data_IF_900058157333
#
_entry.id   IF_900058157333
#
_cell.length_a   1.000
_cell.length_b   1.000
_cell.length_c   1.000
_cell.angle_alpha   90.00
_cell.angle_beta   90.00
_cell.angle_gamma   90.00
#
_symmetry.space_group_name_H-M   'P 1'
#
loop_
_entity.id
_entity.type
_entity.pdbx_description
1 polymer ?
#
# COMPACT_ATOMS: atom_id res chain seq x y z
N UNK A 1 -13.80 -24.85 22.25
CA UNK A 1 -12.53 -24.42 22.16
C UNK A 1 -12.79 -22.95 21.23
N UNK A 2 -12.98 -21.83 21.33
CA UNK A 2 -12.83 -20.89 20.54
C UNK A 2 -11.43 -20.88 19.41
N UNK A 3 -12.02 -21.14 18.20
CA UNK A 3 -10.31 -20.75 17.60
C UNK A 3 -10.13 -19.37 17.43
N UNK A 4 -8.76 -19.63 17.86
CA UNK A 4 -7.80 -18.78 18.21
C UNK A 4 -7.92 -17.23 17.26
N UNK A 5 -8.51 -16.28 16.84
CA UNK A 5 -8.73 -15.68 15.17
C UNK A 5 -7.12 -15.17 15.38
N UNK A 6 -6.54 -16.31 13.94
CA UNK A 6 -4.85 -16.08 14.02
C UNK A 6 -4.85 -14.95 12.78
N UNK A 7 -4.20 -13.84 13.43
CA UNK A 7 -3.96 -12.65 12.73
C UNK A 7 -2.99 -13.05 11.32
N UNK A 8 -3.70 -12.56 9.92
CA UNK A 8 -2.98 -12.83 8.79
C UNK A 8 -1.39 -12.30 8.97
N UNK A 9 -0.24 -12.88 8.79
CA UNK A 9 0.99 -12.08 8.59
C UNK A 9 1.27 -11.62 9.97
N UNK A 10 2.09 -12.55 10.91
CA UNK A 10 2.52 -12.87 11.99
C UNK A 10 4.58 -13.00 11.91
N UNK A 11 5.09 -11.95 11.40
CA UNK A 11 6.17 -12.26 11.75
C UNK A 11 6.89 -12.84 13.00
N UNK A 12 7.42 -14.04 13.17
CA UNK A 12 7.93 -15.25 14.62
C UNK A 12 8.97 -13.98 14.95
N UNK A 13 8.49 -14.06 16.48
CA UNK A 13 10.04 -13.11 16.89
C UNK A 13 9.35 -11.22 17.51
N UNK A 14 8.68 -10.73 16.34
CA UNK A 14 7.42 -9.41 16.64
C UNK A 14 7.12 -9.12 18.10
N UNK A 15 7.60 -8.49 18.73
CA UNK A 15 7.30 -7.86 20.19
C UNK A 15 6.42 -6.89 19.67
N UNK A 16 5.21 -7.30 19.56
CA UNK A 16 3.83 -6.14 19.35
C UNK A 16 3.47 -5.30 20.52
N UNK A 17 4.42 -5.10 21.43
CA UNK A 17 4.17 -4.27 22.43
C UNK A 17 4.47 -2.90 22.73
N UNK A 18 6.47 -2.82 21.73
CA UNK A 18 7.22 -1.96 22.37
C UNK A 18 6.93 -0.64 20.97
N UNK A 19 7.91 0.35 21.24
CA UNK A 19 7.89 1.39 20.27
C UNK A 19 7.95 1.01 18.40
N UNK A 20 7.51 1.33 17.61
CA UNK A 20 7.60 0.82 16.46
C UNK A 20 6.31 1.46 15.58
N UNK A 21 6.68 1.19 14.15
CA UNK A 21 5.62 1.38 13.23
C UNK A 21 4.75 0.69 12.61
N UNK A 22 3.81 0.94 12.18
CA UNK A 22 2.68 -0.28 11.94
C UNK A 22 1.85 0.07 10.44
N UNK A 23 2.07 -0.24 9.48
CA UNK A 23 0.66 -0.45 8.43
C UNK A 23 0.01 -1.29 8.84
N UNK A 24 -1.35 -0.92 8.52
CA UNK A 24 -2.61 -1.34 8.95
C UNK A 24 -3.75 -1.23 7.73
N UNK A 25 -4.26 -2.46 7.01
CA UNK A 25 -5.13 -2.52 6.40
C UNK A 25 -6.45 -3.27 6.86
N UNK A 26 -7.68 -2.33 6.86
CA UNK A 26 -8.67 -3.01 6.79
C UNK A 26 -9.31 -2.68 5.94
N UNK A 27 -10.08 -3.74 4.79
CA UNK A 27 -10.79 -4.32 3.64
C UNK A 27 -12.07 -4.93 3.94
N UNK A 28 -12.71 -4.40 2.85
CA UNK A 28 -14.58 -4.64 3.44
C UNK A 28 -14.26 -6.00 2.48
N UNK A 29 -15.12 -7.25 2.48
CA UNK A 29 -15.30 -8.57 1.83
C UNK A 29 -16.01 -8.46 0.90
N UNK A 30 -14.95 -9.07 -0.67
CA UNK A 30 -15.59 -9.01 -1.86
C UNK A 30 -15.34 -7.02 -2.21
N UNK A 31 -14.67 -6.40 -1.99
CA UNK A 31 -14.44 -5.14 -2.67
C UNK A 31 -15.85 -4.42 -3.08
N UNK A 32 -16.37 -4.84 -2.01
CA UNK A 32 -17.70 -3.70 -2.33
C UNK A 32 -17.27 -2.19 -2.33
N UNK A 33 -17.47 -1.34 -2.53
CA UNK A 33 -17.45 0.26 -2.58
C UNK A 33 -18.11 0.99 -1.81
N UNK A 34 -18.05 0.78 -0.61
CA UNK A 34 -19.06 1.17 0.85
C UNK A 34 -18.69 2.05 1.06
N UNK A 35 -17.22 2.26 1.66
CA UNK A 35 -16.39 3.66 1.96
C UNK A 35 -16.44 4.96 1.12
N UNK A 36 -16.57 4.69 0.00
CA UNK A 36 -16.40 6.33 -0.79
C UNK A 36 -16.37 5.70 -2.08
N UNK A 37 -16.33 6.76 -3.05
CA UNK A 37 -16.33 6.69 -4.48
C UNK A 37 -15.23 7.32 -4.76
N UNK A 38 -14.76 6.55 -6.33
CA UNK A 38 -13.48 7.64 -6.90
C UNK A 38 -13.75 8.55 -7.57
N UNK A 39 -13.35 9.75 -7.86
CA UNK A 39 -13.64 10.88 -8.55
C UNK A 39 -12.30 11.39 -9.33
N UNK A 40 -12.43 11.28 -10.60
CA UNK A 40 -11.30 11.03 -11.59
C UNK A 40 -11.85 12.85 -12.44
N UNK A 41 -11.36 13.89 -12.12
CA UNK A 41 -11.67 14.87 -12.13
C UNK A 41 -10.79 15.21 -13.74
N UNK A 42 -11.74 15.77 -15.05
CA UNK A 42 -10.96 15.83 -16.21
C UNK A 42 -10.36 14.93 -16.89
N UNK A 43 -11.19 13.19 -16.40
CA UNK A 43 -10.17 11.65 -16.83
C UNK A 43 -8.90 11.91 -16.29
N UNK A 44 -8.29 12.71 -15.66
CA UNK A 44 -6.98 12.79 -15.32
C UNK A 44 -6.57 11.82 -13.80
N UNK A 45 -5.90 10.72 -14.31
CA UNK A 45 -5.93 10.08 -13.67
C UNK A 45 -4.94 10.50 -11.83
N UNK A 46 -4.29 11.48 -12.46
CA UNK A 46 -3.02 11.89 -11.13
C UNK A 46 -3.90 12.75 -10.39
N UNK A 47 -5.34 13.06 -11.05
CA UNK A 47 -6.17 13.89 -10.02
C UNK A 47 -7.21 13.62 -9.23
N UNK A 48 -6.90 11.98 -9.17
CA UNK A 48 -8.49 11.19 -8.36
C UNK A 48 -8.30 11.40 -7.27
N UNK A 49 -9.21 11.39 -6.53
CA UNK A 49 -9.71 11.49 -5.61
C UNK A 49 -10.75 10.47 -4.82
N UNK A 50 -10.95 10.32 -3.57
CA UNK A 50 -11.60 9.46 -2.89
C UNK A 50 -13.19 10.12 -2.65
N UNK A 51 -14.17 10.62 -2.87
CA UNK A 51 -14.89 11.15 -1.95
C UNK A 51 -15.28 10.38 -1.28
N UNK A 52 -15.55 10.67 0.57
CA UNK A 52 -16.08 9.61 1.45
C UNK A 52 -17.95 9.43 1.59
N UNK A 53 -18.03 8.46 2.10
CA UNK A 53 -19.21 8.09 1.91
C UNK A 53 -19.44 8.71 3.67
N UNK A 54 -21.08 8.25 4.12
CA UNK A 54 -21.27 8.54 5.66
C UNK A 54 -20.17 7.51 6.40
N UNK A 55 -20.32 6.33 6.00
CA UNK A 55 -19.18 4.80 6.46
C UNK A 55 -18.07 5.49 6.74
N UNK A 56 -17.61 5.90 5.45
CA UNK A 56 -16.46 6.22 5.11
C UNK A 56 -15.84 7.61 6.26
N UNK A 57 -16.79 8.21 6.53
CA UNK A 57 -16.09 9.56 7.07
C UNK A 57 -15.88 8.77 8.89
N UNK A 58 -17.11 8.40 9.39
CA UNK A 58 -17.59 7.44 10.37
C UNK A 58 -16.22 6.59 10.96
N UNK A 59 -15.94 5.93 10.26
CA UNK A 59 -14.41 4.97 10.27
C UNK A 59 -13.18 5.88 10.07
N UNK A 60 -13.08 6.93 9.46
CA UNK A 60 -11.71 7.92 9.65
C UNK A 60 -11.83 8.56 10.93
N UNK A 61 -13.15 8.82 11.55
CA UNK A 61 -13.45 9.69 13.02
C UNK A 61 -13.39 8.32 14.02
N UNK A 62 -13.10 6.79 13.79
CA UNK A 62 -13.19 6.15 14.78
C UNK A 62 -11.70 5.78 14.80
N UNK A 63 -10.58 5.85 13.27
CA UNK A 63 -9.09 5.60 13.56
C UNK A 63 -8.54 6.77 14.20
N UNK A 64 -9.25 8.04 14.01
CA UNK A 64 -8.64 9.51 14.53
C UNK A 64 -8.78 9.54 16.36
N UNK A 65 -9.78 8.86 16.44
CA UNK A 65 -9.92 8.36 17.75
C UNK A 65 -8.71 7.87 18.73
N UNK A 66 -8.43 6.75 17.95
CA UNK A 66 -7.27 5.81 18.29
C UNK A 66 -6.71 6.40 19.54
N UNK A 67 -5.70 7.60 19.60
CA UNK A 67 -4.96 8.21 20.62
C UNK A 67 -5.81 8.78 21.57
N UNK A 68 -6.72 9.11 21.66
CA UNK A 68 -7.60 9.65 22.67
C UNK A 68 -7.64 8.40 23.55
N UNK A 69 -8.22 7.15 23.10
CA UNK A 69 -8.24 6.11 23.80
C UNK A 69 -6.59 5.49 24.42
N UNK A 70 -5.83 5.35 23.60
CA UNK A 70 -4.48 5.01 23.63
C UNK A 70 -3.48 5.96 23.14
N UNK A 71 -3.24 6.85 24.48
CA UNK A 71 -2.12 7.95 23.89
C UNK A 71 -1.11 7.80 23.80
N UNK A 72 -0.17 5.87 23.59
CA UNK A 72 0.93 6.09 23.63
C UNK A 72 0.79 5.85 21.59
N UNK A 73 -0.42 5.48 20.93
CA UNK A 73 -0.42 5.49 19.70
C UNK A 73 -0.45 6.83 19.14
N UNK A 74 -0.42 7.28 17.84
CA UNK A 74 -0.25 8.41 16.78
C UNK A 74 -0.41 7.88 15.43
N UNK A 75 -1.65 8.40 15.01
CA UNK A 75 -1.91 7.97 13.64
C UNK A 75 -1.44 9.25 12.57
N UNK A 76 -0.21 8.62 12.19
CA UNK A 76 0.74 9.56 11.29
C UNK A 76 0.20 9.76 9.81
N UNK A 77 -0.46 8.55 9.52
CA UNK A 77 -0.90 8.77 8.01
C UNK A 77 -2.41 8.18 7.47
N UNK A 78 -3.09 8.37 6.73
CA UNK A 78 -3.82 7.18 6.62
C UNK A 78 -4.77 7.58 4.83
N UNK A 79 -4.91 6.62 4.18
CA UNK A 79 -5.92 6.71 2.92
C UNK A 79 -7.27 5.80 3.14
N UNK A 80 -8.27 6.43 2.64
CA UNK A 80 -9.90 5.88 2.62
C UNK A 80 -9.30 5.89 1.03
N UNK A 81 -9.80 4.60 0.99
CA UNK A 81 -10.22 3.87 -0.53
C UNK A 81 -11.83 3.43 -0.37
N UNK A 82 -12.20 3.34 -1.91
CA UNK A 82 -13.34 2.64 -1.88
C UNK A 82 -14.17 1.87 -1.08
N UNK A 83 -13.45 0.52 -0.97
CA UNK A 83 -13.54 -0.74 -0.01
C UNK A 83 -12.40 -1.22 0.62
N UNK A 84 -11.47 -0.17 0.88
CA UNK A 84 -10.60 -0.37 2.12
C UNK A 84 -9.92 0.66 2.72
N UNK A 85 -8.78 0.74 4.15
CA UNK A 85 -8.39 1.49 4.55
C UNK A 85 -7.07 1.35 4.84
N UNK A 86 -6.06 2.21 4.26
CA UNK A 86 -5.05 2.20 4.92
C UNK A 86 -4.65 3.26 5.72
N UNK A 87 -3.70 2.60 6.98
CA UNK A 87 -3.70 3.57 7.87
C UNK A 87 -1.91 3.12 8.42
N UNK A 88 -1.35 4.40 9.02
CA UNK A 88 -0.07 4.11 9.29
C UNK A 88 0.22 4.64 10.96
N UNK A 89 0.00 3.79 11.58
CA UNK A 89 0.51 3.78 13.33
C UNK A 89 1.85 4.21 13.75
N UNK A 90 1.94 4.54 14.62
CA UNK A 90 3.30 4.96 15.23
C UNK A 90 2.97 4.73 16.72
N UNK A 91 3.53 3.88 17.19
CA UNK A 91 3.71 3.61 18.80
C UNK A 91 5.01 4.35 19.74
N UNK A 92 4.81 5.17 19.96
CA UNK A 92 5.53 6.33 21.15
C UNK A 92 6.49 5.60 21.91
N UNK A 93 5.56 4.70 22.82
CA UNK A 93 6.29 4.35 24.22
C UNK A 93 5.86 2.41 24.41
N UNK A 94 5.91 2.11 24.81
CA UNK A 94 5.48 0.59 25.58
C UNK A 94 4.17 0.45 25.83
N UNK A 95 3.28 -0.02 25.65
CA UNK A 95 1.92 -0.54 26.13
C UNK A 95 1.21 -1.63 26.51
N UNK A 96 0.63 -1.99 27.59
CA UNK A 96 -0.11 -2.90 28.07
C UNK A 96 -0.61 -3.93 26.91
N UNK A 97 -0.90 -3.54 26.06
CA UNK A 97 -2.21 -4.57 25.25
C UNK A 97 -1.25 -4.64 24.21
N UNK A 98 -0.52 -3.62 23.58
CA UNK A 98 0.15 -3.72 22.21
C UNK A 98 -0.74 -3.23 21.35
N UNK A 99 -0.39 -3.55 20.03
CA UNK A 99 -0.79 -2.63 19.21
C UNK A 99 -2.04 -3.84 18.22
N UNK A 100 -1.56 -4.86 18.71
CA UNK A 100 -2.98 -5.54 18.31
C UNK A 100 -3.97 -5.55 18.89
N UNK A 101 -3.64 -5.16 20.22
CA UNK A 101 -5.19 -4.99 20.98
C UNK A 101 -5.62 -3.70 20.83
N UNK A 102 -5.39 -2.73 20.21
CA UNK A 102 -5.45 -1.22 19.63
C UNK A 102 -6.13 -1.28 18.54
N UNK A 103 -5.60 -2.14 17.11
CA UNK A 103 -6.26 -2.65 16.23
C UNK A 103 -7.24 -3.25 16.44
N UNK A 104 -7.58 -4.09 17.34
CA UNK A 104 -8.78 -5.07 17.58
C UNK A 104 -10.00 -4.31 18.30
N UNK A 105 -9.61 -3.21 18.84
CA UNK A 105 -10.23 -2.38 19.06
C UNK A 105 -11.28 -1.25 18.24
N UNK A 106 -10.03 -1.29 17.52
CA UNK A 106 -10.54 -0.19 16.02
C UNK A 106 -11.58 -1.11 15.61
N UNK A 107 -11.54 -2.12 14.80
CA UNK A 107 -12.11 -3.14 14.23
C UNK A 107 -13.08 -3.90 14.46
N UNK A 108 -13.11 -4.04 16.33
CA UNK A 108 -14.54 -3.79 16.44
C UNK A 108 -15.59 -2.67 16.47
N UNK A 109 -14.74 -1.29 16.47
CA UNK A 109 -15.66 -0.42 16.58
C UNK A 109 -16.06 -0.07 14.86
N UNK A 110 -15.03 -0.52 14.15
CA UNK A 110 -15.66 -0.54 12.52
C UNK A 110 -16.89 -1.51 11.87
N UNK A 111 -16.97 -2.72 13.20
CA UNK A 111 -17.79 -3.85 13.08
C UNK A 111 -19.39 -3.34 13.54
N UNK A 112 -19.04 -2.44 14.41
CA UNK A 112 -20.49 -1.90 15.25
C UNK A 112 -21.05 -0.71 13.93
N UNK A 113 -19.95 0.14 13.77
CA UNK A 113 -20.62 0.56 12.57
C UNK A 113 -21.07 0.27 10.99
N UNK A 114 -20.23 -0.81 10.44
CA UNK A 114 -20.79 -2.00 9.56
C UNK A 114 -22.40 -2.12 10.24
N UNK A 115 -22.77 -2.46 10.91
CA UNK A 115 -23.59 -3.61 11.15
C UNK A 115 -25.12 -2.04 11.47
N UNK A 116 -24.55 -0.69 11.90
CA UNK A 116 -25.51 0.35 12.17
C UNK A 116 -25.66 0.87 10.75
N UNK A 117 -24.96 0.77 9.82
CA UNK A 117 -25.32 0.90 8.58
C UNK A 117 -26.03 0.72 7.23
N UNK A 118 -25.62 -0.92 7.84
CA UNK A 118 -26.42 -2.00 6.95
C UNK A 118 -27.76 -1.83 7.21
N UNK A 119 -27.89 -1.68 8.48
CA UNK A 119 -29.15 -1.97 9.17
C UNK A 119 -30.35 -0.70 8.79
N UNK A 120 -29.46 0.54 8.76
CA UNK A 120 -30.07 1.67 8.31
C UNK A 120 -30.28 1.92 6.67
N UNK A 121 -29.49 1.01 6.07
CA UNK A 121 -29.39 0.69 4.66
C UNK A 121 -30.90 0.04 3.91
N UNK A 122 -31.06 -1.05 4.82
CA UNK A 122 -32.56 -1.90 4.88
C UNK A 122 -33.73 -1.32 5.02
N UNK A 123 -33.77 -0.34 5.72
CA UNK A 123 -34.81 0.23 6.02
C UNK A 123 -35.47 1.57 5.43
N UNK A 124 -34.33 1.99 4.47
CA UNK A 124 -34.58 2.60 3.36
C UNK A 124 -34.41 2.68 1.78
N UNK A 125 -34.71 1.30 1.68
CA UNK A 125 -35.01 0.92 0.18
C UNK A 125 -36.53 1.10 -0.21
N UNK A 126 -36.50 1.53 -1.56
CA UNK A 126 -35.89 1.81 -2.73
C UNK A 126 -35.25 3.21 -3.25
N UNK A 127 -35.32 4.33 -2.17
CA UNK A 127 -35.26 5.75 -2.51
C UNK A 127 -33.51 6.57 -2.01
N UNK A 128 -32.94 5.94 -1.58
CA UNK A 128 -31.56 6.00 -1.17
C UNK A 128 -30.60 6.19 -2.14
N UNK A 129 -30.57 5.60 -3.24
CA UNK A 129 -29.55 5.44 -4.43
C UNK A 129 -29.88 6.93 -5.08
N UNK A 130 -30.34 8.03 -4.69
CA UNK A 130 -30.99 9.19 -5.59
C UNK A 130 -31.06 10.53 -4.52
N UNK A 131 -30.93 10.32 -3.38
CA UNK A 131 -31.17 12.07 -2.78
C UNK A 131 -30.55 11.80 -1.49
N UNK A 132 -29.25 12.51 -1.36
CA UNK A 132 -28.70 13.33 -0.08
C UNK A 132 -27.77 13.44 0.38
N UNK A 133 -26.64 13.35 -0.91
CA UNK A 133 -25.56 14.00 -0.30
C UNK A 133 -25.15 15.75 -0.23
N UNK A 134 -26.20 16.28 -0.12
CA UNK A 134 -26.33 17.60 0.32
C UNK A 134 -26.23 18.18 2.00
N UNK A 135 -27.18 17.12 2.94
CA UNK A 135 -27.03 17.61 4.49
C UNK A 135 -25.46 17.00 4.65
N UNK A 136 -24.89 16.28 4.94
CA UNK A 136 -23.18 15.91 5.56
C UNK A 136 -22.37 16.75 5.66
N UNK A 137 -22.76 17.50 4.62
CA UNK A 137 -21.78 18.80 4.57
C UNK A 137 -21.73 19.93 5.19
N UNK A 138 -22.73 20.10 6.13
CA UNK A 138 -22.58 21.40 7.07
C UNK A 138 -21.74 21.14 8.34
N UNK A 139 -21.55 20.00 9.05
CA UNK A 139 -22.04 19.67 10.17
C UNK A 139 -20.19 19.24 10.37
N UNK A 140 -18.96 18.92 9.30
CA UNK A 140 -17.74 18.84 9.32
C UNK A 140 -16.97 19.42 8.73
N UNK A 141 -17.60 20.76 8.39
CA UNK A 141 -16.53 22.41 7.22
C UNK A 141 -15.49 23.08 8.30
N UNK A 142 -15.75 22.77 9.93
CA UNK A 142 -14.90 23.35 10.97
C UNK A 142 -13.62 22.63 11.29
N UNK A 143 -13.93 21.24 10.91
CA UNK A 143 -12.89 20.03 11.32
C UNK A 143 -12.27 19.67 10.11
N UNK A 144 -12.60 19.96 9.18
CA UNK A 144 -12.23 19.81 7.68
C UNK A 144 -10.76 20.93 7.50
N UNK A 145 -11.05 21.60 7.49
CA UNK A 145 -10.21 22.70 7.12
C UNK A 145 -8.58 22.47 8.09
N UNK A 146 -8.91 21.97 9.33
CA UNK A 146 -7.71 22.30 10.03
C UNK A 146 -6.98 20.98 9.52
N UNK A 147 -7.71 20.00 8.83
CA UNK A 147 -6.77 18.89 8.79
C UNK A 147 -6.58 19.06 7.15
N UNK A 148 -7.22 19.70 6.21
CA UNK A 148 -6.93 20.08 4.95
C UNK A 148 -5.66 21.46 4.53
N UNK A 149 -5.23 22.08 6.01
CA UNK A 149 -4.27 22.93 6.02
C UNK A 149 -2.73 21.46 6.47
N UNK A 150 -3.12 20.75 7.39
CA UNK A 150 -2.23 19.99 7.08
C UNK A 150 -1.36 18.60 5.78
N UNK A 151 -2.47 18.53 5.49
CA UNK A 151 -2.06 17.90 3.51
C UNK A 151 -1.49 19.34 3.37
N UNK A 152 -1.90 20.58 3.06
CA UNK A 152 -1.20 22.00 2.12
C UNK A 152 0.15 21.63 2.54
N UNK A 153 1.12 21.49 3.54
CA UNK A 153 1.98 22.01 4.07
C UNK A 153 2.57 20.79 3.51
N UNK A 154 2.30 19.53 2.61
CA UNK A 154 2.97 18.36 2.43
C UNK A 154 3.10 18.29 0.93
N UNK A 155 2.51 19.97 0.42
CA UNK A 155 2.06 20.29 -1.21
C UNK A 155 3.27 21.16 -1.55
N UNK A 156 4.55 20.54 -0.88
CA UNK A 156 6.18 21.36 -1.18
C UNK A 156 6.35 20.83 -3.17
N UNK A 157 6.61 21.89 -3.97
CA UNK A 157 6.49 22.21 -5.21
C UNK A 157 7.86 21.20 -5.83
N UNK A 158 7.32 20.05 -6.69
CA UNK A 158 8.85 19.41 -7.07
C UNK A 158 9.95 20.48 -7.33
N UNK A 159 10.97 20.42 -6.52
CA UNK A 159 12.29 21.01 -7.00
C UNK A 159 13.12 20.13 -7.39
N UNK A 160 13.57 20.42 -8.73
CA UNK A 160 14.47 20.65 -9.78
C UNK A 160 16.09 19.94 -8.86
N UNK A 161 16.18 18.67 -8.94
CA UNK A 161 16.93 18.03 -8.58
C UNK A 161 17.89 17.98 -9.35
N UNK A 162 18.59 19.33 -10.59
CA UNK A 162 19.81 18.83 -11.30
C UNK A 162 21.10 18.77 -10.48
N UNK A 163 21.59 17.92 -10.85
CA UNK A 163 23.32 17.77 -10.37
C UNK A 163 24.16 18.15 -9.95
N UNK A 164 25.05 17.62 -9.21
CA UNK A 164 26.12 17.77 -8.57
C UNK A 164 26.83 16.47 -7.98
N UNK A 165 27.85 15.77 -8.04
CA UNK A 165 28.78 14.86 -7.85
C UNK A 165 29.75 16.01 -7.24
N UNK A 166 29.95 15.09 -6.38
CA UNK A 166 31.58 15.07 -5.90
C UNK A 166 31.81 14.52 -4.89
N UNK A 167 32.78 13.92 -4.90
CA UNK A 167 33.51 12.65 -3.75
C UNK A 167 34.57 14.20 -2.87
N UNK A 168 34.04 13.84 -1.84
CA UNK A 168 35.45 13.83 -0.67
C UNK A 168 35.61 12.81 0.62
N UNK A 169 36.60 12.12 0.65
CA UNK A 169 36.85 11.57 1.97
C UNK A 169 37.76 12.86 2.79
N UNK A 170 37.33 12.43 4.25
CA UNK A 170 37.83 13.04 5.63
C UNK A 170 37.82 12.27 6.42
N UNK A 171 38.72 11.79 6.94
CA UNK A 171 39.31 11.26 8.51
C UNK A 171 38.53 11.58 9.63
N UNK A 172 38.56 10.88 10.54
CA UNK A 172 37.79 11.52 11.58
C UNK A 172 39.11 11.86 12.96
N UNK A 173 38.90 13.18 13.32
CA UNK A 173 40.22 13.56 14.13
C UNK A 173 39.07 13.90 15.26
N UNK A 174 40.13 12.63 16.37
CA UNK A 174 39.27 13.16 17.84
C UNK A 174 39.36 14.72 18.55
N UNK A 175 38.48 15.04 19.09
CA UNK A 175 38.55 16.36 20.36
C UNK A 175 36.88 15.67 21.56
N UNK A 176 38.52 14.98 22.84
CA UNK A 176 38.28 15.28 23.71
C UNK A 176 38.19 16.70 25.29
N UNK A 177 37.25 16.74 25.43
CA UNK A 177 36.88 18.12 26.09
C UNK A 177 35.81 17.72 27.24
N UNK A 178 37.00 18.00 28.57
CA UNK A 178 35.82 18.01 29.83
C UNK A 178 34.78 19.16 29.99
N UNK A 179 34.76 18.88 31.81
CA UNK A 179 33.31 19.65 31.98
C UNK A 179 33.57 20.83 32.70
N UNK A 180 32.53 21.78 32.37
CA UNK A 180 32.52 23.12 33.49
C UNK A 180 31.06 23.55 33.80
N UNK A 181 31.55 23.41 35.18
CA UNK A 181 30.50 24.14 35.93
C UNK A 181 29.04 25.41 36.06
N UNK A 182 28.43 24.96 36.84
CA UNK A 182 27.46 25.70 37.83
C UNK A 182 26.87 27.37 37.09
N UNK A 183 25.98 27.44 36.94
CA UNK A 183 24.90 28.49 37.96
C UNK A 183 23.88 28.63 38.04
N UNK A 184 23.21 28.87 39.47
CA UNK A 184 21.46 28.97 40.15
C UNK A 184 21.18 30.47 39.54
N UNK A 185 20.21 30.00 39.28
CA UNK A 185 19.09 31.51 39.05
C UNK A 185 17.71 31.37 38.64
N UNK A 186 17.13 31.62 39.80
CA UNK A 186 16.00 32.34 40.22
C UNK A 186 14.38 31.64 39.37
N UNK A 187 13.76 31.04 40.25
CA UNK A 187 12.52 30.64 40.22
C UNK A 187 11.60 32.82 40.14
N UNK A 188 10.89 32.12 39.64
CA UNK A 188 9.10 33.34 39.17
C UNK A 188 8.05 32.80 39.02
N UNK A 189 7.37 32.24 40.25
CA UNK A 189 6.08 31.93 40.40
C UNK A 189 4.72 32.85 39.09
N UNK A 190 4.22 32.18 38.40
CA UNK A 190 2.93 32.72 38.16
C UNK A 190 1.92 31.68 38.23
N UNK A 191 1.01 31.88 39.27
CA UNK A 191 -0.18 30.76 39.70
C UNK A 191 -1.20 31.08 38.17
N UNK A 192 -1.04 30.33 37.45
CA UNK A 192 -2.28 30.02 36.14
C UNK A 192 -3.35 29.38 37.10
N UNK A 193 -4.78 29.91 36.72
CA UNK A 193 -5.75 29.29 37.10
C UNK A 193 -6.23 27.98 35.98
N UNK A 194 -6.37 26.62 37.02
CA UNK A 194 -7.06 25.61 36.46
C UNK A 194 -8.41 26.50 35.76
N UNK A 195 -8.71 25.97 34.65
CA UNK A 195 -10.12 25.83 33.87
C UNK A 195 -10.05 24.46 33.80
N UNK A 196 -11.22 23.95 34.65
CA UNK A 196 -12.34 22.90 34.64
C UNK A 196 -13.17 22.58 33.09
N UNK A 197 -12.22 22.03 31.92
CA UNK A 197 -12.74 21.40 30.82
C UNK A 197 -12.97 19.77 30.96
N UNK A 198 -13.46 19.34 32.30
CA UNK A 198 -13.41 18.33 31.93
C UNK A 198 -15.54 17.82 31.81
N UNK A 199 -15.95 18.96 31.22
CA UNK A 199 -17.62 17.75 31.43
C UNK A 199 -17.98 18.29 29.71
N UNK A 200 -17.65 18.22 28.45
CA UNK A 200 -18.35 18.74 27.10
C UNK A 200 -17.56 17.35 26.42
N UNK A 201 -16.59 16.70 25.94
CA UNK A 201 -16.60 15.90 25.31
C UNK A 201 -16.44 14.30 25.33
N UNK A 202 -16.94 14.33 26.89
CA UNK A 202 -17.90 12.72 26.98
C UNK A 202 -18.97 12.28 26.14
N UNK A 203 -19.54 13.73 26.05
CA UNK A 203 -21.15 13.29 26.00
C UNK A 203 -21.27 13.03 23.95
N UNK A 204 -20.72 13.82 23.35
CA UNK A 204 -20.85 14.28 21.96
C UNK A 204 -20.48 11.97 21.31
N UNK A 205 -19.69 11.37 21.68
CA UNK A 205 -19.47 10.22 20.99
C UNK A 205 -20.52 9.47 21.49
N UNK A 206 -20.54 9.43 22.96
CA UNK A 206 -22.04 8.60 23.46
C UNK A 206 -23.68 8.56 23.17
N UNK A 207 -23.64 10.53 23.03
CA UNK A 207 -24.67 10.91 22.21
C UNK A 207 -24.83 10.39 20.98
N UNK A 208 -23.81 10.38 19.78
CA UNK A 208 -23.87 9.91 18.62
C UNK A 208 -23.99 8.33 18.55
N UNK A 209 -23.53 7.90 19.06
CA UNK A 209 -23.49 6.10 19.15
C UNK A 209 -25.03 5.80 20.02
N UNK A 210 -25.38 6.71 21.02
CA UNK A 210 -26.78 6.47 21.22
C UNK A 210 -28.17 6.67 20.33
N UNK A 211 -27.50 7.85 19.61
CA UNK A 211 -28.19 8.32 18.46
C UNK A 211 -28.55 6.96 17.50
N UNK A 212 -27.20 6.36 17.27
CA UNK A 212 -27.12 5.70 15.94
C UNK A 212 -27.62 4.21 16.68
N UNK A 213 -27.73 3.68 18.14
CA UNK A 213 -28.65 2.75 18.80
C UNK A 213 -29.86 3.22 18.74
N UNK A 214 -30.44 4.15 18.75
CA UNK A 214 -31.90 4.86 19.05
C UNK A 214 -32.45 4.49 17.78
N UNK A 215 -31.62 5.47 16.80
CA UNK A 215 -32.16 4.89 15.12
C UNK A 215 -31.79 3.53 14.64
N UNK A 216 -30.85 2.82 15.16
CA UNK A 216 -30.71 1.59 15.16
C UNK A 216 -32.08 0.35 15.82
N UNK A 217 -32.36 0.70 16.84
CA UNK A 217 -33.60 0.12 17.88
C UNK A 217 -34.84 0.53 17.23
N UNK A 218 -35.52 1.89 17.00
CA UNK A 218 -36.40 2.06 16.41
C UNK A 218 -36.70 1.69 14.58
N UNK A 219 -35.56 1.17 14.11
CA UNK A 219 -35.14 0.51 12.72
C UNK A 219 -35.64 -1.14 13.39
N UNK A 220 -34.90 -1.55 13.88
CA UNK A 220 -35.55 -3.31 14.17
C UNK A 220 -36.95 -3.33 14.28
N UNK A 221 -38.10 -2.03 15.57
CA UNK A 221 -39.07 -2.44 15.33
C UNK A 221 -39.99 -2.17 14.13
N UNK A 222 -39.12 -1.64 13.15
CA UNK A 222 -39.64 -1.67 11.67
C UNK A 222 -39.63 -2.41 10.68
N UNK A 223 -38.26 -3.20 10.78
CA UNK A 223 -37.98 -4.33 9.93
C UNK A 223 -38.50 -6.07 9.80
N UNK A 224 -38.65 -6.05 11.90
CA UNK A 224 -38.39 -7.12 12.03
C UNK A 224 -37.24 -7.90 12.34
N UNK A 225 -36.86 -8.62 13.53
CA UNK A 225 -35.57 -9.22 13.57
C UNK A 225 -35.31 -10.44 12.68
N UNK A 226 -35.66 -11.06 11.89
CA UNK A 226 -35.58 -12.02 11.12
C UNK A 226 -34.98 -11.32 9.96
N UNK A 227 -35.03 -10.32 9.30
CA UNK A 227 -35.02 -9.47 8.23
C UNK A 227 -33.07 -8.97 8.61
N UNK A 228 -33.09 -8.45 9.62
CA UNK A 228 -31.80 -8.42 10.30
C UNK A 228 -30.48 -9.28 10.06
N UNK A 229 -30.76 -10.76 10.27
CA UNK A 229 -30.12 -11.57 10.26
C UNK A 229 -29.28 -11.50 8.94
N UNK A 230 -29.62 -11.05 7.90
CA UNK A 230 -29.70 -11.40 6.57
C UNK A 230 -28.94 -10.98 5.91
N UNK A 231 -28.26 -9.60 6.44
CA UNK A 231 -27.79 -8.54 6.30
C UNK A 231 -26.19 -8.61 6.59
N UNK A 232 -25.54 -9.62 5.45
CA UNK A 232 -24.04 -9.69 5.35
C UNK A 232 -22.92 -8.56 6.01
N UNK A 233 -22.23 -8.63 7.33
CA UNK A 233 -21.50 -7.90 7.68
C UNK A 233 -20.75 -7.08 6.86
N UNK A 234 -20.06 -5.86 7.04
CA UNK A 234 -19.26 -5.10 6.28
C UNK A 234 -17.80 -5.20 6.79
N UNK A 235 -17.54 -5.87 7.75
CA UNK A 235 -16.01 -5.54 8.70
C UNK A 235 -15.96 -6.82 9.11
N UNK A 236 -16.22 -8.06 8.08
CA UNK A 236 -15.97 -9.66 8.86
C UNK A 236 -14.52 -10.07 9.19
N UNK A 237 -13.13 -9.54 8.08
CA UNK A 237 -12.09 -9.89 8.01
C UNK A 237 -11.52 -9.20 9.15
N UNK A 238 -10.24 -9.57 9.50
CA UNK A 238 -9.76 -9.08 10.52
C UNK A 238 -8.36 -8.05 9.68
N UNK A 239 -8.05 -6.51 10.15
CA UNK A 239 -6.97 -6.22 9.76
C UNK A 239 -5.66 -6.73 9.40
N UNK A 240 -5.09 -6.45 8.54
CA UNK A 240 -3.89 -6.78 7.92
C UNK A 240 -2.58 -5.58 9.06
N UNK A 241 -1.96 -6.07 9.88
CA UNK A 241 -0.66 -5.52 10.47
C UNK A 241 0.69 -6.04 10.03
N UNK A 242 1.60 -5.06 9.49
CA UNK A 242 2.64 -5.13 9.28
C UNK A 242 3.13 -4.25 10.35
N UNK A 243 4.70 -4.48 10.95
CA UNK A 243 5.74 -3.82 11.70
C UNK A 243 6.58 -3.22 10.46
N UNK A 244 7.00 -2.25 10.73
CA UNK A 244 7.97 -1.13 9.43
C UNK A 244 9.33 -1.52 10.17
N UNK A 245 10.18 -2.15 9.61
CA UNK A 245 11.68 -2.83 10.38
C UNK A 245 13.15 -1.70 9.96
N UNK A 246 12.54 -0.92 9.02
CA UNK A 246 13.62 0.39 8.58
C UNK A 246 12.99 1.77 8.09
N UNK A 247 14.08 2.51 8.30
CA UNK A 247 13.65 3.57 8.06
C UNK A 247 12.88 4.08 6.90
N UNK A 248 13.82 3.50 6.06
CA UNK A 248 12.98 3.39 4.53
C UNK A 248 11.77 3.36 3.90
N UNK A 249 11.29 2.35 4.75
CA UNK A 249 10.02 1.74 4.77
C UNK A 249 8.91 2.66 4.64
N UNK A 250 9.00 4.08 5.93
CA UNK A 250 7.81 4.28 6.25
C UNK A 250 7.54 5.55 4.66
N UNK A 251 8.62 6.46 4.17
CA UNK A 251 8.67 7.31 3.20
C UNK A 251 8.03 6.20 1.99
N UNK A 252 8.17 5.35 1.59
CA UNK A 252 7.98 4.65 0.61
C UNK A 252 6.57 4.21 1.16
N UNK A 253 5.87 4.11 1.93
CA UNK A 253 4.54 3.23 2.60
C UNK A 253 3.32 4.46 2.60
N UNK A 254 4.41 6.01 2.75
CA UNK A 254 3.55 7.12 2.51
C UNK A 254 3.22 6.97 1.44
N UNK A 255 4.26 7.38 0.41
CA UNK A 255 3.75 7.80 -0.60
C UNK A 255 3.20 6.31 -1.80
N UNK A 256 3.16 5.14 -1.45
CA UNK A 256 2.40 4.31 -1.94
C UNK A 256 0.57 4.18 -1.24
N UNK A 257 0.62 4.49 -0.14
CA UNK A 257 -0.90 4.82 0.27
C UNK A 257 -1.05 6.24 -0.23
N UNK A 258 -0.10 7.44 -0.49
CA UNK A 258 -1.17 8.54 -1.18
C UNK A 258 -1.45 8.45 -2.64
N UNK A 259 -0.83 7.33 -3.11
CA UNK A 259 -0.79 7.18 -4.64
C UNK A 259 -2.20 6.10 -4.75
N UNK A 260 -2.62 5.66 -4.22
CA UNK A 260 -3.40 4.49 -4.39
C UNK A 260 -4.85 4.88 -5.12
N UNK A 261 -5.19 6.22 -4.85
CA UNK A 261 -6.50 6.84 -6.01
C UNK A 261 -6.05 6.69 -6.87
N UNK A 262 -4.62 6.90 -7.71
CA UNK A 262 -4.57 7.79 -8.74
C UNK A 262 -4.14 6.56 -9.53
N UNK A 263 -4.07 5.33 -8.83
CA UNK A 263 -3.74 3.81 -9.53
C UNK A 263 -4.62 3.21 -9.64
N UNK A 264 -5.92 3.16 -8.96
CA UNK A 264 -7.31 2.90 -8.80
C UNK A 264 -7.95 3.73 -10.12
N UNK A 265 -7.79 4.92 -10.64
CA UNK A 265 -7.87 5.48 -11.62
C UNK A 265 -7.45 4.89 -12.91
N UNK A 266 -6.26 4.77 -12.66
CA UNK A 266 -4.79 4.19 -14.08
C UNK A 266 -5.60 2.65 -14.19
N UNK A 267 -5.83 2.15 -13.49
CA UNK A 267 -6.19 0.94 -13.68
C UNK A 267 -7.40 0.77 -14.04
N UNK A 268 -8.85 1.45 -14.03
CA UNK A 268 -10.46 1.42 -14.40
C UNK A 268 -10.10 2.45 -15.77
N UNK A 269 -9.12 3.20 -16.11
CA UNK A 269 -8.71 3.47 -17.46
C UNK A 269 -8.33 2.52 -18.34
N UNK A 270 -7.26 2.05 -18.04
CA UNK A 270 -6.62 0.78 -18.52
C UNK A 270 -6.69 -0.53 -18.19
N UNK A 271 -8.26 -0.98 -18.35
CA UNK A 271 -8.07 -2.49 -17.31
C UNK A 271 -7.27 -3.39 -18.41
N UNK A 272 -7.49 -3.57 -19.90
CA UNK A 272 -6.34 -4.76 -20.66
C UNK A 272 -5.06 -5.03 -20.36
N UNK A 273 -4.27 -3.37 -19.34
CA UNK A 273 -2.85 -4.11 -18.95
C UNK A 273 -3.04 -4.02 -17.15
N UNK A 274 -4.07 -4.44 -16.52
CA UNK A 274 -3.90 -4.81 -15.07
C UNK A 274 -4.94 -5.90 -15.20
N UNK A 275 -5.74 -6.30 -15.82
CA UNK A 275 -6.25 -7.99 -16.08
C UNK A 275 -5.60 -9.40 -16.03
N UNK A 276 -5.65 -10.14 -15.26
CA UNK A 276 -4.67 -11.21 -15.70
C UNK A 276 -5.11 -11.95 -16.83
N UNK A 277 -4.50 -12.04 -17.95
CA UNK A 277 -4.74 -12.84 -19.03
C UNK A 277 -4.41 -14.36 -18.74
N UNK A 278 -5.04 -15.56 -19.10
CA UNK A 278 -5.17 -16.67 -18.58
C UNK A 278 -4.47 -17.26 -19.89
N UNK A 279 -3.45 -18.09 -20.11
CA UNK A 279 -3.50 -19.33 -20.73
C UNK A 279 -2.73 -18.68 -21.89
N UNK A 280 -1.74 -17.69 -21.58
CA UNK A 280 -0.77 -17.06 -22.77
C UNK A 280 0.10 -18.44 -23.46
N UNK A 281 -0.19 -18.76 -24.75
CA UNK A 281 0.79 -19.64 -25.23
C UNK A 281 1.84 -19.43 -26.12
N UNK A 282 3.29 -19.90 -25.16
CA UNK A 282 4.56 -19.49 -26.08
C UNK A 282 5.56 -20.84 -26.12
N UNK A 283 6.01 -20.73 -27.38
CA UNK A 283 6.52 -22.16 -27.26
C UNK A 283 5.92 -23.41 -26.78
N UNK A 284 4.74 -23.53 -26.95
CA UNK A 284 4.37 -24.65 -26.35
C UNK A 284 3.78 -24.82 -25.06
N UNK A 285 3.92 -23.90 -23.80
CA UNK A 285 4.15 -23.45 -22.74
C UNK A 285 3.51 -22.35 -22.27
N UNK A 286 2.03 -23.15 -21.84
CA UNK A 286 1.12 -22.10 -21.10
C UNK A 286 1.55 -20.79 -19.70
N UNK A 287 0.96 -19.52 -19.99
CA UNK A 287 1.31 -18.75 -19.11
C UNK A 287 0.64 -18.06 -18.79
N UNK A 288 0.61 -16.88 -17.26
CA UNK A 288 -0.64 -16.64 -17.24
C UNK A 288 0.36 -14.55 -16.89
N UNK A 289 -0.28 -13.89 -17.19
CA UNK A 289 0.26 -12.72 -17.55
C UNK A 289 -0.33 -11.26 -17.27
N UNK A 290 0.47 -10.34 -16.84
CA UNK A 290 -0.15 -8.97 -16.97
C UNK A 290 0.60 -7.46 -17.43
N UNK A 291 0.02 -6.99 -18.25
CA UNK A 291 0.68 -6.05 -19.07
C UNK A 291 0.53 -5.81 -20.44
N UNK A 292 1.19 -5.66 -21.22
CA UNK A 292 1.14 -5.57 -22.84
C UNK A 292 1.56 -6.50 -23.05
N UNK A 293 0.87 -7.91 -23.76
CA UNK A 293 1.34 -8.83 -24.37
C UNK A 293 1.87 -8.72 -25.99
N UNK A 294 1.22 -7.12 -26.73
CA UNK A 294 1.83 -6.96 -27.87
C UNK A 294 3.25 -6.95 -27.78
N UNK A 295 4.11 -6.97 -26.63
CA UNK A 295 5.47 -6.68 -26.75
C UNK A 295 6.01 -8.54 -26.98
N UNK A 296 5.10 -9.18 -26.80
CA UNK A 296 5.88 -10.76 -27.34
C UNK A 296 5.86 -10.97 -29.25
N UNK A 297 5.20 -9.44 -29.56
CA UNK A 297 4.94 -9.50 -31.12
C UNK A 297 6.18 -8.74 -32.25
N UNK A 298 7.47 -8.12 -30.86
CA UNK A 298 8.45 -7.62 -31.32
C UNK A 298 9.42 -8.45 -32.08
N UNK A 299 9.87 -8.39 -33.12
CA UNK A 299 10.72 -8.60 -33.96
C UNK A 299 12.33 -8.49 -33.31
N UNK A 300 12.88 -8.15 -32.22
CA UNK A 300 14.01 -8.37 -31.57
C UNK A 300 13.80 -7.89 -30.06
N UNK A 301 14.05 -9.90 -29.51
CA UNK A 301 14.28 -9.82 -28.52
C UNK A 301 15.58 -9.79 -27.90
N UNK A 302 16.04 -10.25 -26.37
CA UNK A 302 17.21 -10.40 -26.11
C UNK A 302 16.95 -10.85 -24.56
N UNK A 303 17.82 -11.67 -23.95
CA UNK A 303 17.34 -12.55 -22.34
C UNK A 303 18.59 -11.72 -21.52
N UNK A 304 18.21 -11.19 -20.51
CA UNK A 304 19.37 -10.87 -19.43
C UNK A 304 19.15 -12.43 -18.49
N UNK A 305 20.55 -13.21 -18.40
CA UNK A 305 20.98 -13.86 -17.61
C UNK A 305 22.52 -13.85 -17.05
N UNK A 306 22.59 -13.07 -16.18
CA UNK A 306 24.11 -13.57 -15.16
C UNK A 306 24.00 -14.75 -14.96
N UNK A 307 25.14 -14.99 -15.78
CA UNK A 307 25.83 -16.58 -15.16
C UNK A 307 26.43 -16.53 -14.05
N UNK A 308 26.60 -17.29 -13.29
CA UNK A 308 27.23 -17.27 -11.93
C UNK A 308 28.90 -17.81 -12.27
N UNK A 309 29.38 -17.81 -13.86
CA UNK A 309 30.85 -18.11 -14.08
C UNK A 309 30.99 -16.34 -14.40
N UNK A 310 30.39 -15.17 -14.31
CA UNK A 310 30.35 -13.92 -14.39
C UNK A 310 30.89 -13.47 -12.93
N UNK A 311 29.38 -13.30 -12.51
CA UNK A 311 29.59 -13.23 -11.02
C UNK A 311 31.24 -13.81 -10.68
N UNK A 312 31.24 -15.19 -10.40
CA UNK A 312 32.81 -15.42 -9.49
C UNK A 312 33.88 -15.01 -10.17
N UNK A 313 33.87 -14.45 -11.45
CA UNK A 313 35.44 -13.47 -12.29
C UNK A 313 34.97 -12.11 -11.79
N UNK A 314 34.32 -11.72 -11.34
CA UNK A 314 34.09 -10.28 -10.82
C UNK A 314 34.48 -10.28 -8.93
N UNK A 315 34.19 -11.41 -8.20
CA UNK A 315 34.71 -11.40 -7.18
C UNK A 315 36.00 -11.98 -7.23
N UNK A 316 36.57 -12.14 -8.14
CA UNK A 316 37.98 -12.43 -8.20
C UNK A 316 38.80 -11.71 -8.81
N UNK A 317 38.36 -10.62 -9.26
CA UNK A 317 38.50 -8.74 -9.64
C UNK A 317 38.70 -9.06 -11.00
N UNK A 318 37.96 -9.61 -12.16
CA UNK A 318 37.41 -9.47 -13.13
C UNK A 318 36.08 -8.69 -13.51
N UNK A 319 36.11 -7.61 -12.79
CA UNK A 319 34.67 -6.68 -12.52
C UNK A 319 34.08 -6.21 -14.08
N UNK A 320 34.74 -6.31 -15.03
CA UNK A 320 35.15 -5.50 -16.10
C UNK A 320 34.39 -6.37 -16.75
N UNK A 321 33.92 -7.52 -16.99
CA UNK A 321 33.81 -8.52 -17.71
C UNK A 321 31.74 -8.39 -17.53
N UNK A 322 31.73 -8.37 -16.38
CA UNK A 322 30.10 -8.29 -15.58
C UNK A 322 29.37 -7.29 -16.10
N UNK A 323 30.80 -5.97 -16.04
CA UNK A 323 30.08 -4.41 -16.29
C UNK A 323 29.63 -4.55 -18.06
N UNK A 324 30.78 -4.97 -18.92
CA UNK A 324 30.35 -5.22 -20.14
C UNK A 324 29.48 -5.77 -20.11
N UNK A 325 28.72 -7.04 -19.96
CA UNK A 325 28.03 -7.82 -19.92
C UNK A 325 26.52 -7.12 -19.64
N UNK A 326 26.48 -6.26 -18.49
CA UNK A 326 25.25 -5.55 -18.12
C UNK A 326 25.03 -4.38 -19.35
N UNK A 327 26.36 -3.41 -19.47
CA UNK A 327 26.00 -2.27 -20.56
C UNK A 327 25.77 -2.71 -22.06
N UNK A 328 26.41 -4.03 -22.32
CA UNK A 328 25.19 -4.66 -23.39
C UNK A 328 24.34 -4.97 -23.46
N UNK A 329 23.55 -5.18 -22.66
CA UNK A 329 21.91 -5.35 -22.19
C UNK A 329 21.06 -4.50 -22.71
N UNK A 330 21.40 -3.20 -21.76
CA UNK A 330 21.06 -1.51 -22.05
C UNK A 330 21.26 -1.39 -23.25
N UNK A 331 22.48 -1.35 -24.05
CA UNK A 331 22.58 -1.09 -25.56
C UNK A 331 21.65 -1.86 -26.32
N UNK A 332 21.11 -3.08 -25.96
CA UNK A 332 20.14 -3.66 -26.55
C UNK A 332 19.01 -3.58 -26.77
N UNK A 333 18.62 -2.87 -25.64
CA UNK A 333 17.08 -1.95 -25.24
C UNK A 333 17.13 -0.58 -25.75
N UNK A 334 18.42 -0.15 -25.70
CA UNK A 334 18.80 0.72 -26.46
C UNK A 334 18.56 1.52 -28.02
N UNK A 335 19.18 -0.14 -28.44
CA UNK A 335 18.64 -0.63 -29.76
C UNK A 335 17.05 -0.54 -30.65
N UNK A 336 16.18 -0.95 -29.36
CA UNK A 336 14.75 -1.35 -29.81
C UNK A 336 14.47 -2.29 -29.30
N UNK A 337 15.83 -3.57 -28.83
CA UNK A 337 15.10 -5.58 -28.25
C UNK A 337 14.53 -4.86 -27.00
N UNK A 338 13.10 -5.70 -27.02
CA UNK A 338 12.79 -6.23 -25.64
C UNK A 338 13.82 -6.91 -24.82
N UNK A 339 13.94 -6.87 -23.64
CA UNK A 339 14.51 -7.80 -22.81
C UNK A 339 13.61 -8.79 -21.99
N UNK A 340 14.51 -9.98 -21.82
CA UNK A 340 13.25 -11.25 -21.20
C UNK A 340 14.66 -11.57 -20.36
N UNK A 341 13.49 -11.09 -18.58
CA UNK A 341 14.09 -12.44 -17.94
C UNK A 341 13.75 -12.21 -16.41
N UNK A 342 13.71 -12.96 -15.91
CA UNK A 342 13.49 -13.28 -14.35
C UNK A 342 13.82 -11.95 -13.53
N UNK A 343 14.96 -11.41 -13.95
CA UNK A 343 15.27 -10.23 -12.78
C UNK A 343 15.67 -10.58 -11.40
N UNK A 344 16.13 -12.12 -10.98
CA UNK A 344 16.38 -12.35 -9.94
C UNK A 344 17.28 -11.91 -9.56
N UNK A 345 18.77 -12.29 -9.77
CA UNK A 345 19.97 -11.85 -9.03
C UNK A 345 20.25 -9.96 -9.15
N UNK A 346 20.80 -9.54 -8.01
CA UNK A 346 21.24 -8.29 -8.27
C UNK A 346 21.55 -7.63 -9.42
N UNK A 347 22.16 -8.20 -9.84
CA UNK A 347 23.14 -7.93 -11.34
C UNK A 347 21.86 -7.65 -12.74
N UNK A 348 20.80 -8.24 -12.30
CA UNK A 348 19.98 -8.34 -13.15
C UNK A 348 18.74 -7.73 -13.16
N UNK A 349 18.70 -7.05 -11.80
CA UNK A 349 17.81 -5.82 -10.90
C UNK A 349 18.45 -4.39 -11.08
N UNK A 350 19.63 -4.44 -11.24
CA UNK A 350 20.75 -3.33 -12.12
C UNK A 350 19.88 -3.35 -13.26
N UNK A 351 20.29 -3.81 -14.47
CA UNK A 351 19.69 -3.64 -15.38
C UNK A 351 17.88 -3.29 -15.60
N UNK A 352 17.40 -4.05 -15.17
CA UNK A 352 15.33 -3.53 -14.98
C UNK A 352 15.48 -2.65 -14.46
N UNK A 353 16.34 -2.28 -13.65
CA UNK A 353 16.09 -0.67 -12.52
C UNK A 353 16.78 0.60 -13.69
N UNK A 354 17.37 0.46 -14.71
CA UNK A 354 18.41 1.50 -15.87
C UNK A 354 16.75 1.63 -16.86
N UNK A 355 16.17 -0.08 -17.46
CA UNK A 355 15.65 -0.25 -17.76
C UNK A 355 14.02 1.06 -17.39
N UNK A 356 13.42 0.36 -16.34
CA UNK A 356 12.68 1.45 -15.72
C UNK A 356 12.76 2.90 -15.86
N UNK A 357 14.52 3.74 -15.40
CA UNK A 357 14.65 5.04 -15.48
C UNK A 357 14.43 5.44 -16.89
N UNK A 358 15.20 4.43 -17.58
CA UNK A 358 14.78 5.04 -19.01
C UNK A 358 13.96 4.62 -19.84
N UNK A 359 13.07 4.07 -19.46
CA UNK A 359 11.65 3.58 -19.69
C UNK A 359 11.73 3.21 -20.72
N UNK A 360 12.74 1.55 -20.91
CA UNK A 360 12.41 0.86 -22.11
C UNK A 360 11.91 -0.10 -21.85
N UNK A 361 10.79 -0.84 -22.86
CA UNK A 361 10.35 -2.15 -22.64
C UNK A 361 11.13 -3.07 -22.34
N UNK A 362 10.00 -4.26 -21.22
CA UNK A 362 10.90 -5.52 -20.86
C UNK A 362 9.91 -6.34 -20.63
N UNK A 363 10.19 -7.66 -20.95
CA UNK A 363 9.65 -9.28 -20.32
C UNK A 363 9.76 -9.46 -18.72
N UNK A 364 9.56 -9.38 -18.16
CA UNK A 364 9.62 -9.92 -16.58
C UNK A 364 8.72 -11.67 -16.35
N UNK A 365 9.61 -12.90 -15.79
CA UNK A 365 9.56 -13.65 -15.75
C UNK A 365 9.13 -13.62 -13.88
N UNK A 366 8.17 -14.00 -13.12
CA UNK A 366 7.65 -14.16 -11.72
C UNK A 366 7.25 -15.62 -11.65
N UNK A 367 8.30 -15.76 -10.11
CA UNK A 367 8.19 -17.27 -9.88
C UNK A 367 6.72 -17.64 -8.77
N UNK A 368 6.03 -17.03 -9.02
CA UNK A 368 4.35 -17.01 -8.30
C UNK A 368 3.35 -16.13 -9.62
N UNK A 369 2.06 -17.57 -9.38
CA UNK A 369 1.39 -16.79 -9.93
C UNK A 369 0.27 -15.87 -9.81
N UNK A 370 -0.82 -15.39 -10.47
CA UNK A 370 -1.62 -13.97 -10.31
C UNK A 370 -2.70 -14.01 -9.55
N UNK A 371 -2.93 -13.53 -8.73
CA UNK A 371 -4.35 -13.58 -7.70
C UNK A 371 -5.31 -12.59 -9.04
N UNK A 372 -6.45 -12.86 -8.79
CA UNK A 372 -7.02 -11.67 -9.73
C UNK A 372 -6.98 -10.60 -9.49
N UNK A 373 -6.88 -9.88 -8.04
CA UNK A 373 -6.56 -8.63 -8.09
C UNK A 373 -5.03 -8.22 -7.91
N UNK A 374 -4.29 -9.16 -8.76
CA UNK A 374 -2.94 -8.67 -8.80
C UNK A 374 -2.44 -7.11 -9.67
N UNK A 375 -2.24 -6.60 -8.46
CA UNK A 375 -1.05 -5.65 -8.44
C UNK A 375 0.16 -5.06 -8.68
N UNK A 376 0.97 -4.77 -9.33
CA UNK A 376 2.14 -4.89 -9.91
C UNK A 376 2.96 -4.03 -8.65
N UNK A 377 4.20 -3.87 -8.23
CA UNK A 377 4.99 -2.87 -7.61
C UNK A 377 4.98 -1.88 -7.58
N UNK A 378 5.60 -0.71 -7.19
CA UNK A 378 5.31 0.77 -7.52
C UNK A 378 5.72 1.09 -9.09
N UNK A 379 6.89 0.71 -9.05
CA UNK A 379 7.77 0.92 -10.58
C UNK A 379 7.24 0.06 -11.73
N UNK A 380 6.94 -1.22 -11.56
CA UNK A 380 5.97 -1.85 -12.39
C UNK A 380 4.67 -1.38 -12.68
N UNK A 381 4.26 -1.23 -12.08
CA UNK A 381 2.69 -0.49 -12.02
C UNK A 381 2.49 0.53 -13.17
N UNK A 382 3.78 1.51 -12.72
CA UNK A 382 3.97 2.80 -14.30
C UNK A 382 4.21 2.03 -15.54
N UNK A 383 5.37 1.19 -15.36
CA UNK A 383 5.78 1.13 -16.51
C UNK A 383 4.26 -0.10 -17.26
N UNK A 384 4.18 -0.81 -16.54
CA UNK A 384 2.66 -1.47 -16.60
C UNK A 384 1.53 -0.51 -17.48
N UNK A 385 1.32 0.72 -16.87
CA UNK A 385 0.05 1.54 -17.10
C UNK A 385 0.87 2.11 -18.52
N UNK A 386 1.94 2.10 -18.62
CA UNK A 386 2.96 2.91 -19.81
C UNK A 386 2.60 1.89 -21.01
N UNK A 387 2.16 0.48 -21.06
CA UNK A 387 2.26 -0.65 -21.93
C UNK A 387 3.77 -1.07 -22.33
N UNK A 388 4.51 -0.69 -21.49
CA UNK A 388 6.07 -1.08 -21.45
C UNK A 388 6.57 -2.35 -20.79
N UNK A 389 5.82 -2.91 -20.28
CA UNK A 389 6.07 -4.02 -19.16
C UNK A 389 4.99 -5.19 -19.50
N UNK A 390 5.52 -6.33 -19.76
CA UNK A 390 4.67 -8.11 -19.77
C UNK A 390 4.77 -8.61 -18.28
N UNK A 391 4.44 -9.06 -17.31
CA UNK A 391 4.92 -9.84 -16.19
C UNK A 391 4.08 -11.27 -16.90
N UNK A 392 5.19 -12.62 -16.98
CA UNK A 392 4.56 -13.83 -17.03
C UNK A 392 4.78 -14.42 -16.01
N UNK A 393 3.59 -15.60 -15.70
CA UNK A 393 3.88 -16.74 -14.91
C UNK A 393 3.43 -18.04 -15.46
N UNK A 394 4.18 -19.15 -15.34
CA UNK A 394 3.62 -20.21 -15.51
C UNK A 394 3.13 -21.30 -14.98
N UNK A 395 3.19 -20.29 -13.64
CA UNK A 395 2.64 -20.89 -12.22
C UNK A 395 1.35 -20.36 -11.86
N UNK A 396 0.33 -21.45 -11.43
CA UNK A 396 -0.63 -20.42 -10.53
C UNK A 396 -0.29 -20.17 -9.31
N UNK A 397 -1.01 -19.04 -8.56
CA UNK A 397 -0.72 -18.73 -7.51
C UNK A 397 -0.98 -19.81 -6.45
N UNK A 398 0.17 -19.58 -5.73
CA UNK A 398 0.41 -20.30 -4.17
C UNK A 398 0.71 -18.99 -3.22
N UNK A 399 -0.60 -18.99 -1.91
CA UNK A 399 -0.71 -18.30 -1.02
C UNK A 399 0.74 -18.72 -0.25
N UNK A 400 1.02 -19.95 0.04
CA UNK A 400 1.71 -20.39 0.60
C UNK A 400 3.66 -20.03 0.62
N UNK A 401 3.64 -19.60 -0.88
CA UNK A 401 5.24 -19.48 -1.48
C UNK A 401 5.73 -18.33 -0.62
N UNK A 402 6.92 -18.59 -0.34
CA UNK A 402 7.52 -17.48 0.39
C UNK A 402 8.94 -16.80 -0.10
N UNK A 403 9.63 -18.10 -0.36
CA UNK A 403 11.21 -18.00 -1.21
C UNK A 403 10.98 -18.49 -2.50
N UNK A 404 11.81 -17.85 -3.31
CA UNK A 404 12.11 -18.66 -4.56
C UNK A 404 13.21 -19.72 -4.44
N UNK A 405 12.74 -21.08 -5.11
CA UNK A 405 13.76 -22.14 -5.16
C UNK A 405 14.80 -21.89 -6.31
N UNK A 406 16.32 -22.56 -6.16
CA UNK A 406 16.85 -22.47 -6.36
C UNK A 406 16.53 -23.37 -8.43
N UNK A 407 15.40 -23.99 -7.88
CA UNK A 407 14.92 -25.12 -9.01
C UNK A 407 14.46 -24.25 -10.17
N UNK A 408 13.32 -23.25 -9.05
CA UNK A 408 12.51 -22.08 -9.91
C UNK A 408 13.62 -21.16 -10.50
N UNK A 409 14.63 -20.32 -9.78
CA UNK A 409 15.45 -19.51 -10.73
C UNK A 409 15.92 -20.47 -12.20
N UNK A 410 16.24 -21.82 -11.82
CA UNK A 410 16.90 -22.49 -13.27
C UNK A 410 15.90 -22.21 -14.26
N UNK A 411 14.84 -22.93 -13.63
CA UNK A 411 13.52 -22.76 -14.79
C UNK A 411 13.13 -21.67 -15.12
N UNK A 412 12.96 -20.51 -14.76
CA UNK A 412 12.41 -19.07 -15.24
C UNK A 412 13.71 -18.46 -15.98
N UNK A 413 14.99 -18.51 -15.73
CA UNK A 413 16.07 -18.91 -16.85
C UNK A 413 16.19 -19.80 -18.31
N UNK A 414 15.68 -20.99 -18.25
CA UNK A 414 15.49 -21.43 -19.22
C UNK A 414 14.67 -21.49 -20.12
N UNK A 415 13.19 -20.75 -19.48
CA UNK A 415 12.36 -20.14 -19.89
C UNK A 415 12.29 -19.27 -21.04
N UNK A 416 12.82 -17.88 -19.97
CA UNK A 416 13.94 -16.67 -20.35
C UNK A 416 13.92 -16.77 -21.56
N UNK A 417 15.12 -17.82 -22.06
CA UNK A 417 15.54 -18.12 -23.28
C UNK A 417 14.88 -19.23 -24.34
N UNK A 418 13.85 -19.72 -23.76
CA UNK A 418 13.27 -20.16 -24.45
C UNK A 418 11.93 -19.28 -25.30
N UNK A 419 11.30 -18.17 -24.73
CA UNK A 419 10.48 -17.28 -24.49
C UNK A 419 11.30 -16.46 -25.99
N UNK A 420 12.78 -15.77 -26.38
CA UNK A 420 13.49 -15.46 -27.28
C UNK A 420 13.35 -16.24 -28.21
N UNK A 421 14.05 -17.55 -28.08
CA UNK A 421 14.50 -18.36 -28.91
C UNK A 421 12.79 -18.89 -29.54
N UNK A 422 11.46 -18.86 -29.23
CA UNK A 422 10.63 -18.88 -30.07
C UNK A 422 10.44 -17.81 -30.92
N UNK A 423 10.62 -16.25 -31.06
CA UNK A 423 10.26 -15.55 -31.57
C UNK A 423 11.12 -15.13 -32.66
N UNK A 424 12.65 -15.84 -32.30
CA UNK A 424 13.86 -15.28 -33.32
C UNK A 424 13.71 -16.40 -34.52
N UNK A 425 12.88 -17.82 -34.28
CA UNK A 425 12.79 -18.87 -35.51
C UNK A 425 11.55 -18.64 -36.10
N UNK A 426 10.97 -17.17 -36.17
CA UNK A 426 9.65 -16.77 -37.48
C UNK A 426 10.13 -15.69 -38.43
#
# INVERSE_FOLDING_TARGET
MAEQEKWKWQEPGTTWKGVGLYHVTLTIPDRRPLLGRLEVPGDNPDKAVVRRTALGNALVDSLLDIPHYHPEVQVLHFCLMPDHLHAVLYVRRTMPTGIRGVVRGFWQGAKKLGRAWTAASSASAPNYIRGNYQEGQRYNQGKLENYQEGQRCNQGKPGNYQGGQRCNQGKPENYQGKPGSSQEGQESGLKGQRCSQEGLRGNSLQEETTRLETSAASLRERVGEESYCQLSPVFTEMPFIRPMGHNTQLPNTIRYIDMNPQRLATKRQKPGFFCVQRNIVIGGRSYDGVGNTMLLMTEKMAVVHVRSALVKAAERGDVEALRNYKNSCVLAARKGAVLVSPFISPHEKQVMQVLLDEQWPFICLTDNGFRDYYKPSDALFDACAAGRVLILSPWQYDAGKRHISRADCVALNNMAEEIVQCYLAV
#
